data_IF_740125516846
#
_entry.id   IF_740125516846
#
_cell.length_a   1.000
_cell.length_b   1.000
_cell.length_c   1.000
_cell.angle_alpha   90.00
_cell.angle_beta   90.00
_cell.angle_gamma   90.00
#
_symmetry.space_group_name_H-M   'P 1'
#
loop_
_entity.id
_entity.type
_entity.pdbx_description
1 polymer ?
#
# COMPACT_ATOMS: atom_id res chain seq x y z
N UNK A 1 -1.89 1.06 -12.10
CA UNK A 1 -1.64 1.99 -11.18
C UNK A 1 -0.83 2.51 -10.70
N UNK A 2 0.24 3.94 -11.06
CA UNK A 2 1.46 4.10 -10.63
C UNK A 2 1.22 4.39 -8.75
N UNK A 3 2.66 3.65 -8.56
CA UNK A 3 2.89 4.15 -6.83
C UNK A 3 2.16 5.58 -6.07
N UNK A 4 2.68 6.75 -6.98
CA UNK A 4 2.39 7.99 -6.68
C UNK A 4 0.79 8.08 -6.48
N UNK A 5 -0.08 7.66 -7.50
CA UNK A 5 -1.13 8.01 -7.18
C UNK A 5 -2.11 6.88 -6.33
N UNK A 6 -1.28 5.29 -6.05
CA UNK A 6 -1.53 4.69 -4.80
C UNK A 6 -1.63 5.73 -3.44
N UNK A 7 -0.44 6.19 -3.25
CA UNK A 7 -0.24 6.41 -2.21
C UNK A 7 -1.00 8.31 -1.67
N UNK A 8 -1.65 8.77 -2.97
CA UNK A 8 -2.45 9.76 -2.99
C UNK A 8 -3.98 9.59 -2.43
N UNK A 9 -4.33 8.48 -3.10
CA UNK A 9 -5.73 7.58 -2.67
C UNK A 9 -5.27 7.15 -1.24
N UNK A 10 -4.61 7.23 -0.60
CA UNK A 10 -4.51 6.26 0.64
C UNK A 10 -4.21 7.42 1.55
N UNK A 11 -3.12 8.63 1.61
CA UNK A 11 -3.38 9.71 2.12
C UNK A 11 -4.59 10.19 2.25
N UNK A 12 -5.57 10.74 1.60
CA UNK A 12 -6.76 10.84 1.18
C UNK A 12 -7.83 10.10 2.35
N UNK A 13 -7.61 8.84 2.21
CA UNK A 13 -8.44 8.08 2.86
C UNK A 13 -8.17 7.55 4.24
N UNK A 14 -7.09 7.79 4.69
CA UNK A 14 -6.17 7.32 6.25
C UNK A 14 -5.77 8.79 6.27
N UNK A 15 -5.32 9.78 5.83
CA UNK A 15 -4.35 10.71 6.30
C UNK A 15 -2.80 10.56 5.84
N UNK A 16 -2.19 11.29 6.23
CA UNK A 16 -0.93 11.41 5.03
C UNK A 16 0.19 10.66 5.91
N UNK A 17 0.22 10.68 7.60
CA UNK A 17 1.16 10.10 8.46
C UNK A 17 0.56 8.39 8.38
N UNK A 18 -0.13 8.19 8.56
CA UNK A 18 -1.18 6.79 9.04
C UNK A 18 -1.25 6.12 8.00
N UNK A 19 -1.49 6.72 6.64
CA UNK A 19 -1.47 5.51 5.60
C UNK A 19 0.03 4.46 5.40
N UNK A 20 0.86 5.14 5.74
CA UNK A 20 2.41 4.55 5.39
C UNK A 20 2.42 3.52 6.32
N UNK A 21 1.74 3.55 7.76
CA UNK A 21 2.04 2.71 8.91
C UNK A 21 0.98 1.45 8.80
N UNK A 22 -0.04 2.16 8.02
CA UNK A 22 -1.41 1.12 7.66
C UNK A 22 -0.99 0.10 6.44
N UNK A 23 -0.11 0.43 5.53
CA UNK A 23 -0.14 0.15 3.72
C UNK A 23 1.34 -1.63 4.65
N UNK A 24 2.28 -0.80 6.05
CA UNK A 24 2.97 -1.85 6.11
C UNK A 24 2.35 -2.97 7.55
N UNK A 25 1.12 -2.42 8.22
CA UNK A 25 0.81 -3.70 8.75
C UNK A 25 -0.65 -4.29 8.75
N UNK A 26 -1.48 -3.91 7.12
CA UNK A 26 -2.92 -4.41 7.51
C UNK A 26 -2.59 -5.44 5.76
N UNK A 27 -2.65 -6.98 6.40
CA UNK A 27 -3.02 -7.82 5.59
C UNK A 27 -4.39 -7.38 4.55
N UNK A 28 -4.23 -7.27 3.29
CA UNK A 28 -4.96 -6.89 2.13
C UNK A 28 -5.59 -8.33 1.97
N UNK A 29 -6.80 -9.10 1.69
CA UNK A 29 -7.09 -9.99 1.08
C UNK A 29 -7.31 -9.88 -0.35
N UNK A 30 -7.57 -9.25 -0.59
CA UNK A 30 -6.96 -9.31 -2.59
C UNK A 30 -5.76 -9.06 -3.01
N UNK A 31 -4.45 -9.11 -1.85
CA UNK A 31 -2.76 -9.10 -2.53
C UNK A 31 -2.99 -10.02 -1.90
N UNK A 32 -3.30 -11.58 -1.32
CA UNK A 32 -2.78 -12.58 -1.15
C UNK A 32 -2.48 -12.80 0.10
N UNK A 33 -3.43 -12.16 0.57
CA UNK A 33 -3.16 -11.49 2.20
C UNK A 33 -1.60 -10.80 2.50
N UNK A 34 -1.36 -9.91 1.97
CA UNK A 34 -0.03 -9.32 1.93
C UNK A 34 -0.38 -8.12 2.19
N UNK A 35 0.35 -7.33 2.59
CA UNK A 35 0.76 -5.86 3.43
C UNK A 35 0.39 -5.56 1.60
N UNK A 36 0.25 -3.64 1.73
CA UNK A 36 -0.12 -3.33 0.46
C UNK A 36 1.88 -2.72 0.34
N UNK A 37 2.47 -2.85 1.00
CA UNK A 37 3.85 -2.60 1.11
C UNK A 37 5.29 -3.83 0.82
N UNK A 38 4.46 -5.36 1.09
CA UNK A 38 5.34 -6.52 0.47
C UNK A 38 4.91 -6.83 -0.91
N UNK A 39 3.31 -6.46 -1.48
CA UNK A 39 2.60 -6.22 -2.95
C UNK A 39 3.42 -5.35 -3.73
N UNK A 40 3.98 -4.44 -3.23
CA UNK A 40 4.73 -3.23 -3.77
C UNK A 40 6.56 -3.82 -3.96
N UNK A 41 6.87 -4.60 -3.47
CA UNK A 41 7.82 -4.77 -3.14
C UNK A 41 8.35 -6.06 -4.13
N UNK A 42 7.19 -6.96 -4.49
CA UNK A 42 7.07 -8.19 -5.00
C UNK A 42 6.98 -7.62 -6.93
N UNK A 43 6.46 -6.10 -6.91
CA UNK A 43 6.35 -5.78 -7.99
C UNK A 43 7.58 -4.92 -8.41
N UNK A 44 8.21 -4.82 -7.77
CA UNK A 44 9.75 -3.98 -8.11
C UNK A 44 10.76 -4.93 -9.02
N UNK A 45 10.38 -6.03 -9.20
CA UNK A 45 11.64 -7.05 -9.66
C UNK A 45 10.84 -7.25 -10.79
N UNK A 46 10.88 -6.25 -11.79
CA UNK A 46 10.79 -6.29 -13.14
C UNK A 46 11.09 -5.07 -13.38
#
# INVERSE_FOLDING_TARGET
MTETQLWTRLAEALGDDYCRIWAAQQAVPGLDSRTVQEALADGVDA
#
